data_IF_736528537589
#
_entry.id   IF_736528537589
#
_cell.length_a   1.000
_cell.length_b   1.000
_cell.length_c   1.000
_cell.angle_alpha   90.00
_cell.angle_beta   90.00
_cell.angle_gamma   90.00
#
_symmetry.space_group_name_H-M   'P 1'
#
loop_
_entity.id
_entity.type
_entity.pdbx_description
1 polymer ?
#
# COMPACT_ATOMS: atom_id res chain seq x y z
N UNK A 1 -8.86 15.25 -10.22
CA UNK A 1 -8.86 13.61 -9.45
C UNK A 1 -7.27 13.23 -9.75
N UNK A 2 -6.76 12.39 -8.82
CA UNK A 2 -5.39 11.78 -8.87
C UNK A 2 -5.57 10.76 -8.16
N UNK A 3 -4.97 9.36 -9.46
CA UNK A 3 -5.41 8.11 -9.05
C UNK A 3 -3.81 7.58 -8.97
N UNK A 4 -3.71 6.10 -8.42
CA UNK A 4 -2.46 5.52 -8.69
C UNK A 4 -3.19 4.17 -8.67
N UNK A 5 -3.08 3.64 -10.17
CA UNK A 5 -3.38 2.13 -10.08
C UNK A 5 -2.09 1.18 -9.29
N UNK A 6 -2.79 -0.02 -8.71
CA UNK A 6 -1.89 -0.89 -7.84
C UNK A 6 -1.67 -2.19 -9.05
N UNK A 7 -2.45 -2.28 -10.33
CA UNK A 7 -1.78 -3.35 -11.56
C UNK A 7 -2.78 -2.54 -12.68
N UNK A 8 -2.39 -3.99 -13.50
CA UNK A 8 -2.42 -3.44 -14.71
C UNK A 8 -4.12 -3.06 -15.33
N UNK A 9 -5.31 -3.84 -14.86
CA UNK A 9 -6.58 -3.80 -14.95
C UNK A 9 -6.87 -2.40 -14.09
N UNK A 10 -6.66 -2.23 -13.23
CA UNK A 10 -6.83 -0.65 -12.34
C UNK A 10 -6.41 0.58 -13.32
N UNK A 11 -4.93 0.19 -14.50
CA UNK A 11 -4.27 1.47 -15.18
C UNK A 11 -5.71 1.61 -16.04
N UNK A 12 -5.84 0.07 -16.51
CA UNK A 12 -6.94 0.50 -17.51
C UNK A 12 -8.00 1.22 -17.55
N UNK A 13 -8.60 0.53 -16.23
CA UNK A 13 -10.20 1.55 -15.30
C UNK A 13 -9.97 2.77 -15.36
N UNK A 14 -8.55 3.63 -14.90
CA UNK A 14 -8.35 4.53 -14.54
C UNK A 14 -8.08 5.23 -15.26
N UNK A 15 -7.38 4.82 -16.61
CA UNK A 15 -7.62 5.78 -17.89
C UNK A 15 -8.78 6.20 -18.67
N UNK A 16 -9.97 4.92 -18.22
CA UNK A 16 -11.18 4.88 -18.55
C UNK A 16 -11.78 6.12 -18.25
N UNK A 17 -11.38 6.34 -16.63
CA UNK A 17 -11.82 6.88 -15.67
C UNK A 17 -11.75 8.61 -15.75
N UNK A 18 -10.36 8.85 -16.01
CA UNK A 18 -9.62 10.03 -16.50
C UNK A 18 -10.89 10.52 -17.78
N UNK A 19 -10.84 9.65 -18.94
CA UNK A 19 -11.60 10.13 -20.01
C UNK A 19 -12.87 10.64 -20.24
N UNK A 20 -13.41 9.97 -18.58
CA UNK A 20 -15.21 10.12 -18.35
C UNK A 20 -15.28 11.42 -17.62
N UNK A 21 -14.45 11.85 -17.41
CA UNK A 21 -14.17 12.77 -16.36
C UNK A 21 -14.28 14.16 -17.58
N UNK A 22 -15.36 14.76 -17.56
CA UNK A 22 -15.46 16.18 -18.70
C UNK A 22 -15.58 17.60 -17.89
N UNK A 23 -15.33 17.65 -16.32
CA UNK A 23 -15.43 18.91 -15.44
C UNK A 23 -14.43 19.41 -14.65
N UNK A 24 -13.44 18.45 -14.66
CA UNK A 24 -11.89 18.53 -13.73
C UNK A 24 -11.24 17.87 -14.11
N UNK A 25 -9.66 18.56 -14.30
CA UNK A 25 -8.57 17.38 -14.79
C UNK A 25 -8.49 16.44 -13.90
N UNK A 26 -7.79 15.71 -14.38
CA UNK A 26 -7.32 14.00 -14.02
C UNK A 26 -6.15 13.67 -14.41
N UNK A 27 -5.22 13.12 -13.19
CA UNK A 27 -3.97 12.92 -13.33
C UNK A 27 -4.34 10.89 -12.84
N UNK A 28 -3.04 10.21 -13.67
CA UNK A 28 -3.24 8.66 -13.32
C UNK A 28 -1.49 8.98 -13.14
N UNK A 29 -1.10 8.36 -12.11
CA UNK A 29 0.70 7.78 -12.00
C UNK A 29 0.64 6.99 -11.76
N UNK A 30 1.31 5.88 -12.65
CA UNK A 30 1.85 4.66 -12.59
C UNK A 30 3.57 4.70 -12.84
N UNK A 31 4.11 3.45 -11.98
CA UNK A 31 5.70 3.91 -12.44
C UNK A 31 5.68 2.85 -13.43
N UNK A 32 7.06 2.92 -13.75
CA UNK A 32 7.54 2.08 -15.01
C UNK A 32 8.18 0.48 -14.01
N UNK A 33 7.33 -0.28 -14.87
CA UNK A 33 7.22 -1.70 -14.61
C UNK A 33 6.67 -2.95 -15.41
N UNK A 34 6.56 -4.28 -14.97
CA UNK A 34 5.43 -4.95 -16.14
C UNK A 34 4.27 -5.06 -14.93
N UNK A 35 3.28 -5.80 -16.13
CA UNK A 35 2.23 -5.88 -15.48
C UNK A 35 2.47 -7.61 -14.57
N UNK A 36 1.01 -7.84 -13.87
CA UNK A 36 1.30 -9.74 -13.03
C UNK A 36 0.68 -10.51 -14.43
N UNK A 37 0.14 -10.05 -15.03
CA UNK A 37 -0.28 -11.09 -15.85
C UNK A 37 -1.71 -11.77 -15.09
N UNK A 38 -2.18 -12.48 -16.02
CA UNK A 38 -3.53 -13.14 -15.16
C UNK A 38 -3.40 -13.86 -13.90
N UNK A 39 -2.46 -14.79 -14.31
CA UNK A 39 -1.66 -15.55 -12.97
C UNK A 39 -1.41 -14.97 -11.72
N UNK A 40 -0.53 -13.64 -11.88
CA UNK A 40 -0.16 -12.99 -10.98
C UNK A 40 -1.40 -11.88 -10.49
N UNK A 41 -2.19 -11.71 -11.20
CA UNK A 41 -3.72 -10.74 -10.40
C UNK A 41 -3.97 -11.70 -9.72
N UNK A 42 -4.40 -12.92 -10.01
CA UNK A 42 -5.41 -14.19 -9.25
C UNK A 42 -4.34 -15.08 -7.86
N UNK A 43 -3.46 -14.56 -8.29
CA UNK A 43 -2.55 -14.62 -6.66
C UNK A 43 -2.60 -13.77 -6.10
N UNK A 44 -2.60 -12.39 -6.38
CA UNK A 44 -1.75 -11.47 -5.14
C UNK A 44 -3.91 -10.96 -5.08
N UNK A 45 -4.20 -10.75 -5.83
CA UNK A 45 -5.47 -10.09 -5.41
C UNK A 45 -6.90 -10.50 -5.68
N UNK A 46 -6.66 -11.58 -6.32
CA UNK A 46 -7.70 -12.89 -6.30
C UNK A 46 -9.13 -12.15 -7.57
N UNK A 47 -8.55 -11.74 -8.41
CA UNK A 47 -9.40 -11.47 -9.77
C UNK A 47 -10.44 -12.60 -10.54
N UNK A 48 -9.87 -14.13 -10.15
CA UNK A 48 -10.11 -15.04 -11.34
C UNK A 48 -10.02 -14.67 -12.33
N UNK A 49 -9.17 -15.08 -13.40
CA UNK A 49 -8.77 -14.56 -14.60
C UNK A 49 -8.56 -15.45 -15.34
N UNK A 50 -9.16 -16.00 -16.28
CA UNK A 50 -8.78 -16.72 -17.11
C UNK A 50 -7.61 -15.86 -17.82
N UNK A 51 -7.85 -15.08 -18.41
CA UNK A 51 -6.32 -14.21 -19.15
C UNK A 51 -6.67 -12.65 -19.09
N UNK A 52 -5.69 -11.80 -18.95
CA UNK A 52 -5.92 -10.14 -18.70
C UNK A 52 -6.99 -9.93 -19.84
N UNK A 53 -7.51 -9.13 -19.50
CA UNK A 53 -8.73 -8.50 -19.97
C UNK A 53 -8.02 -7.10 -21.46
N UNK A 54 -8.69 -7.22 -22.19
CA UNK A 54 -8.62 -5.81 -22.77
C UNK A 54 -9.11 -4.87 -22.41
N UNK A 55 -8.67 -3.43 -22.85
CA UNK A 55 -9.46 -2.33 -22.32
C UNK A 55 -10.94 -1.61 -22.78
N UNK A 56 -11.45 -2.33 -23.65
CA UNK A 56 -12.26 -2.91 -23.82
C UNK A 56 -13.54 -3.55 -23.07
N UNK A 57 -13.12 -4.54 -22.28
CA UNK A 57 -13.68 -5.65 -21.26
C UNK A 57 -13.78 -4.59 -19.87
N UNK A 58 -13.38 -3.70 -19.71
CA UNK A 58 -12.97 -3.15 -18.11
C UNK A 58 -14.26 -1.91 -18.42
N UNK A 59 -14.81 -1.75 -17.01
CA UNK A 59 -15.58 -0.64 -16.93
C UNK A 59 -14.78 1.07 -15.72
N UNK A 60 -15.30 1.93 -16.09
CA UNK A 60 -14.64 3.02 -15.51
C UNK A 60 -15.03 2.52 -13.45
N UNK A 61 -13.92 3.09 -13.07
CA UNK A 61 -14.38 3.25 -12.15
C UNK A 61 -15.25 4.44 -10.47
N UNK A 62 -16.11 4.37 -9.93
CA UNK A 62 -16.67 5.55 -8.91
C UNK A 62 -15.16 6.19 -8.82
N UNK A 63 -15.52 7.19 -8.80
CA UNK A 63 -14.55 8.43 -8.27
C UNK A 63 -14.65 8.43 -6.67
N UNK A 64 -13.02 8.15 -6.21
CA UNK A 64 -13.27 8.72 -5.02
C UNK A 64 -13.32 7.25 -4.21
N UNK A 65 -13.92 5.75 -4.53
CA UNK A 65 -14.15 4.68 -3.85
C UNK A 65 -12.62 3.72 -3.89
N UNK A 66 -11.86 3.26 -2.92
CA UNK A 66 -11.01 2.40 -2.93
C UNK A 66 -11.40 1.03 -2.98
N UNK A 67 -10.61 -0.05 -2.69
CA UNK A 67 -11.24 -1.75 -2.84
C UNK A 67 -10.67 -2.28 -1.53
N UNK A 68 -11.37 -2.96 -1.16
CA UNK A 68 -11.06 -4.64 -0.30
C UNK A 68 -10.43 -5.31 -0.66
N UNK A 69 -8.88 -5.64 -0.52
CA UNK A 69 -8.34 -6.92 -1.30
C UNK A 69 -8.63 -7.88 -0.10
N UNK A 70 -8.31 -7.86 1.46
CA UNK A 70 -8.65 -8.92 2.31
C UNK A 70 -9.01 -8.41 3.50
N UNK A 71 -9.87 -8.86 4.41
CA UNK A 71 -9.96 -8.56 5.72
C UNK A 71 -9.41 -9.10 6.84
N UNK A 72 -8.56 -8.82 7.76
CA UNK A 72 -8.45 -9.40 8.65
C UNK A 72 -9.36 -10.45 9.31
N UNK A 73 -8.85 -11.81 10.03
CA UNK A 73 -9.75 -12.58 10.78
C UNK A 73 -10.53 -11.80 11.66
N UNK A 74 -12.04 -12.02 12.03
CA UNK A 74 -13.04 -11.11 13.07
C UNK A 74 -12.05 -11.29 14.36
N UNK A 75 -11.74 -12.80 14.52
CA UNK A 75 -11.35 -13.38 15.69
C UNK A 75 -10.22 -12.79 16.25
N UNK A 76 -9.00 -12.49 15.56
CA UNK A 76 -7.71 -11.69 15.35
C UNK A 76 -7.94 -10.99 16.94
N UNK A 77 -6.78 -11.48 17.52
CA UNK A 77 -6.69 -10.58 19.12
C UNK A 77 -6.31 -8.99 18.91
N UNK A 78 -4.99 -8.68 17.72
CA UNK A 78 -4.59 -7.75 17.14
C UNK A 78 -4.84 -7.64 15.58
N UNK A 79 -5.37 -6.57 15.47
CA UNK A 79 -5.35 -6.15 14.26
C UNK A 79 -4.48 -5.27 13.32
N UNK A 80 -4.10 -5.55 12.43
CA UNK A 80 -2.95 -4.27 11.63
C UNK A 80 -3.75 -4.56 10.03
N UNK A 81 -4.27 -3.30 10.13
CA UNK A 81 -4.42 -2.71 8.39
C UNK A 81 -2.91 -2.11 7.42
N UNK A 82 -3.55 -2.39 6.34
CA UNK A 82 -2.58 -1.87 5.36
C UNK A 82 -3.33 -1.17 4.10
N UNK A 83 -2.90 0.09 3.86
CA UNK A 83 -3.69 0.80 2.91
C UNK A 83 -2.99 1.44 2.32
N UNK A 84 -2.47 0.90 0.81
CA UNK A 84 -1.54 1.27 -0.20
C UNK A 84 -2.23 1.89 -1.07
N UNK A 85 -1.28 2.59 -1.44
CA UNK A 85 -1.72 3.58 -2.89
C UNK A 85 -0.79 3.46 -4.14
N UNK A 86 -1.05 2.71 -5.41
CA UNK A 86 0.31 2.30 -6.19
C UNK A 86 0.46 1.14 -6.10
N UNK A 87 1.47 0.61 -7.00
CA UNK A 87 1.79 -0.72 -7.54
C UNK A 87 2.79 -1.42 -6.05
N UNK A 88 3.01 -0.73 -5.07
CA UNK A 88 3.15 -1.27 -3.70
C UNK A 88 2.45 -2.36 -3.12
N UNK A 89 0.80 -2.45 -3.33
CA UNK A 89 -0.01 -3.13 -2.94
C UNK A 89 0.48 -4.53 -3.28
N UNK A 90 1.28 -4.68 -4.41
CA UNK A 90 1.73 -6.20 -3.76
C UNK A 90 2.93 -6.45 -3.03
N UNK A 91 3.51 -5.61 -2.24
CA UNK A 91 4.48 -5.82 -1.54
C UNK A 91 3.61 -5.71 -0.22
N UNK A 92 2.71 -5.16 0.10
CA UNK A 92 1.90 -5.42 1.31
C UNK A 92 1.02 -6.74 1.19
N UNK A 93 0.71 -7.26 -0.14
CA UNK A 93 0.26 -8.41 0.21
C UNK A 93 1.38 -9.67 0.37
N UNK A 94 2.37 -9.28 0.09
CA UNK A 94 3.72 -10.21 0.11
C UNK A 94 3.73 -10.16 1.86
N UNK A 95 3.55 -9.00 2.58
CA UNK A 95 4.04 -8.33 4.03
C UNK A 95 3.16 -9.11 4.81
N UNK A 96 1.80 -9.40 4.30
CA UNK A 96 0.58 -10.68 5.16
C UNK A 96 1.55 -11.55 5.36
N UNK A 97 1.95 -12.29 4.62
CA UNK A 97 3.05 -13.89 4.88
C UNK A 97 3.83 -13.62 5.92
N UNK A 98 4.32 -12.60 5.62
CA UNK A 98 5.88 -12.36 6.90
C UNK A 98 5.00 -12.16 8.41
N UNK A 99 3.90 -11.28 8.67
CA UNK A 99 3.19 -10.86 9.45
C UNK A 99 2.67 -11.94 10.26
N UNK A 100 1.89 -13.26 8.97
CA UNK A 100 1.40 -13.83 9.71
C UNK A 100 2.08 -15.68 10.28
N UNK A 101 3.64 -15.75 9.62
CA UNK A 101 4.79 -16.69 9.94
C UNK A 101 5.39 -16.20 10.97
N UNK A 102 5.59 -14.98 11.80
CA UNK A 102 6.22 -14.62 12.74
C UNK A 102 5.40 -13.90 13.96
N UNK A 103 4.01 -13.42 13.50
CA UNK A 103 3.34 -12.86 14.17
C UNK A 103 1.93 -13.60 14.89
N UNK A 104 2.73 -14.54 15.77
CA UNK A 104 1.07 -15.82 16.14
C UNK A 104 0.10 -13.67 16.69
N UNK A 105 -1.42 -14.55 16.28
CA UNK A 105 -2.82 -13.50 16.63
C UNK A 105 -3.19 -12.58 16.27
N UNK A 106 -1.99 -11.66 15.40
CA UNK A 106 -1.81 -10.60 13.96
C UNK A 106 -3.00 -11.31 13.21
N UNK A 107 -4.24 -10.77 13.13
CA UNK A 107 -4.94 -10.64 11.53
C UNK A 107 -4.32 -9.27 11.01
N UNK A 108 -4.43 -9.50 9.78
CA UNK A 108 -3.96 -8.51 8.88
C UNK A 108 -5.37 -7.93 7.44
N UNK A 109 -5.46 -6.97 7.47
CA UNK A 109 -6.57 -5.95 6.11
C UNK A 109 -5.47 -5.81 5.68
N UNK A 110 -6.19 -5.84 4.17
CA UNK A 110 -5.24 -5.10 2.74
C UNK A 110 -6.08 -4.20 1.83
N UNK A 111 -6.28 -2.92 2.10
CA UNK A 111 -6.73 -2.21 1.29
C UNK A 111 -5.99 -1.52 -0.08
N UNK A 112 -6.87 -1.31 -1.13
CA UNK A 112 -6.10 -0.38 -2.33
C UNK A 112 -6.53 0.96 -2.19
N UNK A 113 -6.14 1.62 -1.85
CA UNK A 113 -6.53 3.04 -2.02
C UNK A 113 -7.14 3.78 -3.12
N UNK A 114 -6.84 3.01 -3.95
CA UNK A 114 -6.85 3.69 -5.50
C UNK A 114 -6.62 5.33 -5.99
N UNK A 115 -7.38 6.44 -4.82
CA UNK A 115 -7.41 7.91 -4.83
C UNK A 115 -6.62 8.30 -4.08
N UNK A 116 -5.53 9.74 -4.23
CA UNK A 116 -4.95 10.67 -3.62
C UNK A 116 -5.88 11.65 -3.73
N UNK A 117 -6.15 11.36 -4.19
CA UNK A 117 -7.44 12.97 -4.49
C UNK A 117 -8.97 12.57 -5.26
N UNK A 118 -10.14 12.65 -4.97
CA UNK A 118 -10.29 12.56 -3.41
C UNK A 118 -10.08 11.07 -2.58
N UNK A 119 -9.99 11.37 -1.20
CA UNK A 119 -9.60 10.10 -0.75
C UNK A 119 -11.28 9.26 -0.20
N UNK A 120 -11.47 7.98 -0.21
CA UNK A 120 -12.35 7.25 0.32
C UNK A 120 -11.86 7.62 2.03
N UNK A 121 -12.92 8.29 2.56
CA UNK A 121 -12.76 8.91 3.93
C UNK A 121 -13.67 7.52 4.63
N UNK A 122 -14.52 6.97 4.48
CA UNK A 122 -15.24 6.18 4.71
C UNK A 122 -14.49 4.61 4.87
N UNK A 123 -13.62 4.22 3.63
CA UNK A 123 -12.87 3.23 4.12
C UNK A 123 -11.71 3.60 4.91
N UNK A 124 -10.79 4.94 4.91
CA UNK A 124 -10.36 5.10 5.67
C UNK A 124 -10.85 4.88 7.28
N UNK A 125 -12.17 5.63 7.31
CA UNK A 125 -12.38 5.44 8.88
C UNK A 125 -12.70 4.45 9.71
N UNK A 126 -13.21 3.27 9.00
CA UNK A 126 -12.93 1.81 8.77
C UNK A 126 -11.82 1.14 9.48
N UNK A 127 -10.63 1.48 8.48
CA UNK A 127 -9.31 0.97 9.40
C UNK A 127 -9.02 1.60 10.04
N UNK A 128 -9.56 2.76 10.88
CA UNK A 128 -8.82 2.88 11.57
C UNK A 128 -9.41 2.56 12.99
N UNK A 129 -10.69 2.51 12.63
CA UNK A 129 -11.54 1.87 14.16
C UNK A 129 -11.63 0.61 14.41
N UNK A 130 -11.36 -0.11 13.26
CA UNK A 130 -11.12 -1.45 13.69
C UNK A 130 -9.65 -2.57 13.83
N UNK A 131 -8.96 -1.47 13.79
CA UNK A 131 -7.48 -1.81 13.74
C UNK A 131 -6.32 -1.05 14.99
N UNK A 132 -5.76 -1.87 15.42
CA UNK A 132 -4.31 -1.20 16.30
C UNK A 132 -3.79 -0.30 15.82
N UNK A 133 -3.43 -1.27 14.49
CA UNK A 133 -2.39 -0.30 13.59
C UNK A 133 -2.73 -0.32 12.58
N UNK A 134 -2.45 1.17 11.79
CA UNK A 134 -3.07 1.48 10.24
C UNK A 134 -1.50 2.05 9.63
N UNK A 135 -1.06 1.15 8.74
CA UNK A 135 -0.16 1.47 8.08
C UNK A 135 -0.42 2.06 6.50
N UNK A 136 -0.32 3.27 6.23
CA UNK A 136 -0.30 3.78 4.72
C UNK A 136 0.71 3.60 4.36
N UNK A 137 0.79 3.26 2.79
CA UNK A 137 2.49 2.79 1.92
C UNK A 137 2.09 3.39 0.80
N UNK A 138 3.05 3.97 -0.02
CA UNK A 138 2.96 5.08 -0.95
C UNK A 138 4.22 5.10 -2.00
N UNK A 139 4.53 5.35 -3.34
CA UNK A 139 5.77 5.40 -3.82
C UNK A 139 6.21 7.12 -3.91
N UNK A 140 5.33 7.64 -3.16
CA UNK A 140 5.81 9.51 -2.97
C UNK A 140 6.30 9.33 -2.28
N UNK A 141 7.26 11.01 -1.96
CA UNK A 141 7.69 11.61 -0.81
C UNK A 141 6.79 12.01 0.41
N UNK A 142 7.65 12.28 1.31
CA UNK A 142 6.70 13.44 2.43
C UNK A 142 5.78 14.60 1.58
N UNK A 143 4.40 15.13 2.75
CA UNK A 143 3.82 15.27 1.38
C UNK A 143 2.24 14.79 0.73
N UNK A 144 2.87 13.52 0.32
CA UNK A 144 2.08 12.49 -0.61
C UNK A 144 0.57 12.26 0.18
N UNK A 145 0.42 11.09 0.15
CA UNK A 145 -0.83 10.28 0.50
C UNK A 145 -1.13 10.05 1.76
N UNK A 146 0.15 9.74 2.36
CA UNK A 146 0.19 9.08 3.52
C UNK A 146 -0.07 10.44 4.72
N UNK A 147 0.21 11.55 4.35
CA UNK A 147 0.13 13.17 4.78
C UNK A 147 -1.14 13.79 4.54
N UNK A 148 -2.36 13.10 3.62
CA UNK A 148 -3.50 13.31 3.07
C UNK A 148 -3.98 12.69 3.84
N UNK A 149 -4.01 11.70 4.52
CA UNK A 149 -4.81 10.46 4.86
C UNK A 149 -4.67 11.05 6.65
N UNK A 150 -3.39 11.66 6.77
CA UNK A 150 -3.51 11.96 8.21
C UNK A 150 -3.74 13.19 8.68
N UNK A 151 -3.81 14.13 7.92
CA UNK A 151 -4.49 15.52 7.94
C UNK A 151 -6.18 14.78 8.06
N UNK A 152 -6.67 14.00 7.09
CA UNK A 152 -8.30 14.02 7.60
C UNK A 152 -7.93 13.02 8.93
N UNK A 153 -7.30 12.46 9.37
CA UNK A 153 -7.61 11.49 10.51
C UNK A 153 -7.83 12.67 11.98
N UNK A 154 -6.43 13.49 11.80
CA UNK A 154 -6.08 14.32 12.70
C UNK A 154 -7.59 15.61 13.18
N UNK A 155 -7.95 16.01 11.56
CA UNK A 155 -8.64 16.71 11.77
C UNK A 155 -10.30 16.32 12.18
N UNK A 156 -10.33 14.60 12.25
CA UNK A 156 -11.58 14.20 12.51
C UNK A 156 -11.75 14.16 13.57
N UNK A 157 -10.57 14.27 14.48
CA UNK A 157 -10.52 13.07 16.11
C UNK A 157 -10.27 11.82 15.89
N UNK A 158 -10.01 11.06 15.00
CA UNK A 158 -9.81 9.60 14.76
C UNK A 158 -9.00 8.54 15.70
N UNK A 159 -7.91 9.77 16.01
CA UNK A 159 -6.99 9.26 16.60
C UNK A 159 -6.62 9.85 18.00
N UNK A 160 -7.53 10.55 18.48
CA UNK A 160 -7.33 10.71 19.77
C UNK A 160 -7.53 9.94 20.64
N UNK A 161 -8.13 8.49 20.70
CA UNK A 161 -7.89 7.57 21.48
C UNK A 161 -7.00 7.09 21.69
N UNK A 162 -5.95 7.29 20.73
CA UNK A 162 -4.67 6.24 21.18
C UNK A 162 -4.60 4.78 20.68
N UNK A 163 -6.10 4.39 20.30
CA UNK A 163 -6.61 3.04 19.96
C UNK A 163 -5.55 2.65 19.01
N UNK A 164 -5.60 3.22 17.36
CA UNK A 164 -5.10 2.88 16.57
C UNK A 164 -3.69 4.10 15.92
N UNK A 165 -2.56 3.05 16.08
CA UNK A 165 -1.46 3.96 15.82
C UNK A 165 -1.14 4.02 13.92
N UNK A 166 -0.88 5.30 13.96
CA UNK A 166 -0.64 5.10 12.54
C UNK A 166 1.00 5.11 12.22
N UNK A 167 1.34 4.85 11.08
CA UNK A 167 2.62 4.61 10.39
C UNK A 167 2.73 5.06 8.75
N UNK A 168 3.33 5.61 8.28
CA UNK A 168 3.27 6.20 7.31
C UNK A 168 4.62 6.03 6.69
N UNK A 169 4.35 5.01 5.31
CA UNK A 169 5.60 4.61 4.53
C UNK A 169 5.67 5.25 3.10
N UNK A 170 6.99 5.97 2.72
CA UNK A 170 6.98 6.90 1.90
C UNK A 170 8.45 6.88 1.30
N UNK A 171 8.65 7.13 0.36
CA UNK A 171 10.15 7.24 -0.09
C UNK A 171 11.17 8.25 1.05
N UNK A 172 11.85 7.82 1.23
CA UNK A 172 12.87 8.75 2.11
C UNK A 172 13.43 10.47 1.30
N UNK A 173 12.97 11.59 2.05
CA UNK A 173 13.37 12.90 1.48
C UNK A 173 14.64 13.04 1.03
N UNK A 174 15.24 12.38 0.35
CA UNK A 174 16.60 12.34 -0.36
C UNK A 174 16.56 12.23 -1.86
N UNK A 175 17.65 12.25 -2.75
CA UNK A 175 18.29 11.54 -3.59
C UNK A 175 18.03 10.14 -3.61
N UNK A 176 17.34 9.50 -4.31
CA UNK A 176 18.06 8.20 -4.52
C UNK A 176 18.88 7.94 -5.94
N UNK A 177 19.62 7.08 -5.41
CA UNK A 177 21.15 6.97 -6.09
C UNK A 177 20.74 5.72 -7.63
N UNK A 178 20.75 5.93 -8.52
CA UNK A 178 20.96 5.27 -10.03
C UNK A 178 21.52 3.32 -9.37
N UNK A 179 20.04 2.73 -9.58
CA UNK A 179 19.98 1.27 -9.37
C UNK A 179 19.23 0.35 -9.76
N UNK A 180 18.84 -0.87 -9.98
CA UNK A 180 17.78 -1.71 -9.68
C UNK A 180 16.93 -1.22 -8.85
N UNK A 181 15.89 -1.57 -9.42
CA UNK A 181 14.11 -1.13 -8.73
C UNK A 181 14.46 -1.66 -7.49
N UNK A 182 14.48 -3.24 -7.43
CA UNK A 182 14.42 -3.88 -6.07
C UNK A 182 15.16 -3.11 -5.01
N UNK A 183 16.36 -2.52 -5.68
CA UNK A 183 17.66 -2.39 -4.37
C UNK A 183 17.00 -0.96 -4.48
N UNK A 184 16.84 0.15 -4.82
CA UNK A 184 16.35 1.00 -4.44
C UNK A 184 14.88 0.88 -3.48
N UNK A 185 14.13 0.44 -3.56
CA UNK A 185 13.05 0.44 -2.87
C UNK A 185 13.25 -0.91 -1.61
N UNK A 186 14.50 -1.52 -1.57
CA UNK A 186 15.18 -1.93 -0.40
C UNK A 186 15.77 -0.62 0.24
N UNK A 187 16.52 0.49 0.20
CA UNK A 187 16.94 1.27 0.57
C UNK A 187 15.90 2.35 1.19
N UNK A 188 14.56 2.34 0.43
CA UNK A 188 13.69 3.49 0.84
C UNK A 188 13.00 2.88 1.83
N UNK A 189 13.06 1.55 2.00
CA UNK A 189 12.69 0.64 3.25
C UNK A 189 10.95 0.47 2.87
N UNK A 190 10.65 0.20 1.61
CA UNK A 190 9.24 0.02 0.53
C UNK A 190 9.02 -1.43 0.31
N UNK A 191 9.56 -2.57 0.92
CA UNK A 191 9.57 -4.14 0.11
C UNK A 191 8.09 -4.69 1.74
N UNK A 192 7.76 -5.69 1.14
CA UNK A 192 7.58 -6.63 2.35
C UNK A 192 8.01 -6.61 3.48
N UNK A 193 9.17 -7.02 3.68
CA UNK A 193 9.78 -7.21 4.91
C UNK A 193 9.82 -5.95 5.77
N UNK A 194 9.91 -4.42 5.04
CA UNK A 194 9.63 -3.40 5.74
C UNK A 194 8.74 -3.02 6.02
N UNK A 195 7.76 -3.09 5.49
CA UNK A 195 6.22 -3.00 5.71
C UNK A 195 6.14 -3.84 7.05
N UNK A 196 6.45 -5.09 7.42
CA UNK A 196 6.43 -6.71 8.15
C UNK A 196 6.62 -5.60 9.57
N UNK A 197 7.99 -5.66 9.58
CA UNK A 197 9.06 -4.84 10.89
C UNK A 197 8.31 -3.58 11.19
N UNK A 198 7.48 -2.56 10.16
CA UNK A 198 7.07 -1.11 10.66
C UNK A 198 5.68 -1.72 11.47
N UNK A 199 4.65 -2.71 10.90
CA UNK A 199 3.79 -3.74 11.70
C UNK A 199 4.67 -4.28 13.00
N UNK A 200 5.03 -4.59 13.10
CA UNK A 200 5.42 -5.19 14.52
C UNK A 200 6.18 -4.49 15.45
N UNK A 201 7.24 -3.61 14.88
CA UNK A 201 7.30 -2.17 15.57
C UNK A 201 6.35 -1.08 16.35
N UNK A 202 4.93 -1.18 15.46
CA UNK A 202 4.10 -0.44 15.81
C UNK A 202 3.41 -1.20 16.93
N UNK A 203 3.62 -2.79 16.98
CA UNK A 203 2.93 -3.22 18.08
C UNK A 203 3.72 -3.81 19.19
N UNK A 204 5.01 -2.79 19.08
CA UNK A 204 6.08 -3.28 20.31
C UNK A 204 6.55 -4.42 20.75
N UNK A 205 6.74 -5.29 19.12
CA UNK A 205 7.19 -6.47 18.78
C UNK A 205 8.29 -6.64 18.33
N UNK A 206 9.27 -6.21 18.77
CA UNK A 206 11.09 -5.70 18.34
C UNK A 206 11.34 -7.11 17.66
N UNK A 207 11.46 -8.27 18.15
CA UNK A 207 11.92 -9.53 18.09
C UNK A 207 11.93 -9.87 16.91
N UNK A 208 10.64 -10.19 16.67
CA UNK A 208 9.98 -9.76 15.14
C UNK A 208 10.22 -9.60 14.23
N UNK A 209 10.22 -8.10 14.09
CA UNK A 209 10.50 -6.90 13.34
C UNK A 209 11.96 -7.13 13.12
N UNK A 210 13.03 -7.56 13.43
CA UNK A 210 14.34 -8.08 13.54
C UNK A 210 14.22 -9.00 12.48
N UNK A 211 13.71 -10.61 12.85
CA UNK A 211 13.78 -11.77 12.28
C UNK A 211 13.25 -11.02 10.96
N UNK A 212 12.31 -10.64 10.11
CA UNK A 212 11.80 -10.39 9.16
C UNK A 212 13.03 -9.79 7.99
N UNK A 213 13.25 -8.49 9.16
CA UNK A 213 14.33 -7.90 8.23
C UNK A 213 15.76 -8.49 7.97
N UNK A 214 16.10 -9.68 8.52
CA UNK A 214 16.99 -10.67 8.83
C UNK A 214 17.18 -11.75 7.40
N UNK A 215 15.67 -12.41 7.64
CA UNK A 215 15.22 -13.41 7.08
C UNK A 215 15.67 -13.22 5.55
N UNK A 216 15.74 -11.86 4.79
CA UNK A 216 15.29 -11.30 3.94
C UNK A 216 17.10 -11.46 2.78
N UNK A 217 17.44 -12.08 1.51
CA UNK A 217 18.85 -11.84 1.27
C UNK A 217 19.38 -10.55 1.12
N UNK A 218 20.33 -10.73 1.85
CA UNK A 218 21.31 -9.14 1.60
C UNK A 218 20.94 -8.69 -0.45
N UNK A 219 20.77 -7.54 -0.44
CA UNK A 219 21.11 -7.08 -1.08
C UNK A 219 22.36 -6.19 -1.19
N UNK A 220 23.37 -6.66 -1.99
CA UNK A 220 24.61 -6.23 -1.43
C UNK A 220 25.10 -4.41 -1.85
N UNK A 221 24.88 -4.02 -0.62
CA UNK A 221 25.51 -2.47 -0.52
C UNK A 221 26.31 -2.04 -1.12
N UNK A 222 25.87 -1.12 -2.55
CA UNK A 222 26.64 0.03 -3.47
C UNK A 222 27.26 0.80 -2.50
N UNK A 223 28.54 1.48 -2.78
CA UNK A 223 29.23 2.51 -1.53
C UNK A 223 28.40 3.65 -1.67
N UNK A 224 28.27 3.92 -0.55
CA UNK A 224 27.92 5.45 0.28
C UNK A 224 28.77 6.14 -1.26
N UNK A 225 28.21 6.56 -1.93
CA UNK A 225 28.41 8.65 -2.72
C UNK A 225 27.93 9.51 -1.99
N UNK A 226 28.86 9.89 -1.40
CA UNK A 226 29.42 11.38 -0.30
C UNK A 226 28.68 12.47 -1.76
N UNK A 227 27.65 13.41 -1.12
CA UNK A 227 27.52 14.20 -1.75
C UNK A 227 27.52 15.77 -0.82
#
# INVERSE_FOLDING_TARGET
VIMAPADEIELMRMVKTAHAIDDKPSVVRYPRGNGFGAEGLNKLFGYNLKSTPLPSEVSALPVGEGRMIRRADPEAKTKVAILSLGTRLCEAVRALRMIQQEGNGIGVTIADARYMKPLDKELIRSLVEEHDVLITVEEGAVGGFGDHVNYFLTNEGLLDSGKCRLRVMVLPDQFVEAGGQKQQYDFAGLQAKHIAATAFRALDRQGEALEVLAAAPAVGMGKPSVA
#
